data_IF_758333880625
#
_entry.id   IF_758333880625
#
_cell.length_a   1.000
_cell.length_b   1.000
_cell.length_c   1.000
_cell.angle_alpha   90.00
_cell.angle_beta   90.00
_cell.angle_gamma   90.00
#
_symmetry.space_group_name_H-M   'P 1'
#
loop_
_entity.id
_entity.type
_entity.pdbx_description
1 polymer ?
#
# COMPACT_ATOMS: atom_id res chain seq x y z
N UNK A 1 -8.12 12.85 11.94
CA UNK A 1 -8.30 11.27 12.41
C UNK A 1 -7.45 10.48 11.09
N UNK A 2 -6.46 9.62 11.04
CA UNK A 2 -6.06 8.99 9.78
C UNK A 2 -6.85 7.54 9.90
N UNK A 3 -7.10 6.98 8.77
CA UNK A 3 -8.28 5.21 9.09
C UNK A 3 -6.98 4.33 8.32
N UNK A 4 -7.28 2.97 8.98
CA UNK A 4 -6.10 2.09 8.20
C UNK A 4 -6.64 1.31 7.22
N UNK A 5 -6.14 1.04 6.14
CA UNK A 5 -6.80 0.37 4.86
C UNK A 5 -5.96 -0.75 4.87
N UNK A 6 -6.00 -1.92 4.30
CA UNK A 6 -5.59 -3.12 4.11
C UNK A 6 -5.81 -3.29 2.40
N UNK A 7 -4.09 -4.01 2.38
CA UNK A 7 -4.21 -4.43 0.84
C UNK A 7 -4.25 -6.18 1.48
N UNK A 8 -4.70 -6.98 0.18
CA UNK A 8 -4.37 -7.91 0.67
C UNK A 8 -3.85 -8.51 -1.32
N UNK A 9 -2.81 -7.75 -1.47
CA UNK A 9 -2.73 -7.59 -2.69
C UNK A 9 -0.91 -8.96 -2.56
N UNK A 10 -0.90 -10.28 -2.93
CA UNK A 10 0.26 -10.42 -2.86
C UNK A 10 1.20 -10.40 -4.02
N UNK A 11 0.94 -9.51 -4.80
CA UNK A 11 2.28 -9.13 -5.60
C UNK A 11 2.36 -7.45 -5.24
N UNK A 12 2.26 -6.98 -4.11
CA UNK A 12 2.68 -5.77 -3.62
C UNK A 12 3.61 -6.27 -2.79
N UNK A 13 4.81 -6.06 -2.81
CA UNK A 13 5.81 -5.96 -2.15
C UNK A 13 6.12 -4.95 -1.17
N UNK A 14 6.43 -4.95 0.12
CA UNK A 14 6.63 -4.05 1.27
C UNK A 14 7.23 -2.86 0.79
N UNK A 15 8.32 -2.93 0.13
CA UNK A 15 9.43 -1.80 -0.46
C UNK A 15 8.21 -1.00 -1.19
N UNK A 16 7.97 -1.84 -2.11
CA UNK A 16 7.44 -0.64 -3.31
C UNK A 16 5.67 -0.29 -2.42
N UNK A 17 5.17 -1.14 -1.96
CA UNK A 17 3.97 -0.07 -0.86
C UNK A 17 4.44 1.26 -0.11
N UNK A 18 5.75 0.35 0.34
CA UNK A 18 6.31 2.18 1.24
C UNK A 18 6.75 3.33 0.56
N UNK A 19 7.43 2.68 -0.93
CA UNK A 19 7.74 3.59 -1.81
C UNK A 19 6.36 4.82 -2.29
N UNK A 20 5.40 4.07 -2.93
CA UNK A 20 3.98 4.63 -3.11
C UNK A 20 3.59 5.65 -2.04
N UNK A 21 3.55 5.31 -0.46
CA UNK A 21 2.91 5.77 0.47
C UNK A 21 3.65 7.16 0.62
N UNK A 22 5.16 7.15 0.73
CA UNK A 22 6.08 7.92 1.00
C UNK A 22 5.74 8.85 -0.21
N UNK A 23 5.65 8.53 -1.64
CA UNK A 23 5.45 9.69 -2.38
C UNK A 23 3.80 10.38 -2.44
N UNK A 24 2.98 9.23 -2.15
CA UNK A 24 1.76 9.82 -1.78
C UNK A 24 1.06 10.66 -0.92
N UNK A 25 1.96 10.51 0.69
CA UNK A 25 1.20 11.07 1.75
C UNK A 25 2.51 11.60 2.70
N UNK A 26 4.11 11.64 2.11
CA UNK A 26 4.79 11.81 2.69
C UNK A 26 5.25 11.02 4.45
N UNK A 27 5.40 11.68 5.23
CA UNK A 27 5.71 11.40 6.64
C UNK A 27 4.32 10.79 7.25
N UNK A 28 3.60 11.42 6.75
CA UNK A 28 1.88 11.18 6.96
C UNK A 28 1.13 9.79 7.16
N UNK A 29 2.17 8.69 6.75
CA UNK A 29 1.44 7.43 7.14
C UNK A 29 2.28 6.49 7.69
N UNK A 30 1.61 5.56 8.12
CA UNK A 30 2.09 4.33 8.85
C UNK A 30 2.18 2.86 8.18
N UNK A 31 2.61 1.83 8.90
CA UNK A 31 2.88 0.81 7.95
C UNK A 31 2.19 -0.38 9.03
N UNK A 32 1.64 -1.44 8.73
CA UNK A 32 1.96 -2.69 10.00
C UNK A 32 1.75 -3.68 8.98
N UNK A 33 2.25 -5.02 9.26
CA UNK A 33 2.40 -6.48 8.55
C UNK A 33 1.14 -6.82 9.42
N UNK A 34 0.25 -7.59 8.58
CA UNK A 34 -1.00 -8.47 9.06
C UNK A 34 -0.42 -10.06 8.15
N UNK A 35 -1.18 -10.79 8.84
CA UNK A 35 -1.23 -12.02 8.23
C UNK A 35 -1.62 -12.07 7.03
N UNK A 36 -2.35 -11.94 6.13
CA UNK A 36 -3.11 -11.97 4.76
C UNK A 36 -2.36 -10.32 4.30
N UNK A 37 -1.67 -9.88 4.34
CA UNK A 37 -0.98 -8.69 3.87
C UNK A 37 -0.44 -7.30 4.58
N UNK A 38 -0.58 -6.31 4.14
CA UNK A 38 -0.11 -5.14 4.60
C UNK A 38 -1.70 -4.05 5.10
N UNK A 39 -1.32 -3.49 5.87
CA UNK A 39 -1.95 -2.47 6.29
C UNK A 39 -1.36 -1.35 6.20
N UNK A 40 -1.81 -0.25 6.27
CA UNK A 40 -1.62 1.32 6.27
C UNK A 40 -2.55 2.24 7.02
N UNK A 41 -1.91 3.09 7.89
CA UNK A 41 -2.94 4.68 7.83
C UNK A 41 -2.10 5.82 7.00
N UNK A 42 -3.64 5.99 6.63
CA UNK A 42 -2.91 7.77 5.99
C UNK A 42 -4.39 7.99 6.01
N UNK A 43 -4.24 9.65 5.63
CA UNK A 43 -5.21 10.57 5.19
C UNK A 43 -6.76 10.15 3.93
N UNK A 44 -6.19 9.06 3.36
CA UNK A 44 -7.09 8.69 2.40
C UNK A 44 -6.68 6.84 2.02
N UNK A 45 -7.61 6.81 1.27
CA UNK A 45 -7.19 5.15 0.78
C UNK A 45 -6.05 4.94 -0.57
N UNK A 46 -5.60 4.78 -0.80
CA UNK A 46 -4.87 4.16 -2.16
C UNK A 46 -5.96 3.43 -3.03
N UNK A 47 -5.69 4.29 -4.09
CA UNK A 47 -6.88 3.06 -5.46
C UNK A 47 -6.74 2.46 -5.54
N UNK A 48 -7.06 1.12 -6.68
CA UNK A 48 -6.52 0.08 -7.52
C UNK A 48 -6.07 0.86 -8.57
N UNK A 49 -5.80 1.47 -9.23
CA UNK A 49 -5.01 1.76 -9.91
C UNK A 49 -3.47 2.37 -9.59
N UNK A 50 -3.38 2.77 -8.25
CA UNK A 50 -2.17 2.62 -7.82
C UNK A 50 -1.48 1.87 -7.24
N UNK A 51 -2.74 1.03 -6.73
CA UNK A 51 -1.98 0.32 -6.17
C UNK A 51 -1.65 -1.54 -7.24
N UNK A 52 -1.67 -1.30 -8.37
CA UNK A 52 -1.49 -1.81 -9.50
C UNK A 52 -0.79 -1.37 -10.36
N UNK A 53 -0.31 -0.18 -9.91
CA UNK A 53 0.80 0.37 -10.39
C UNK A 53 2.53 -0.15 -10.54
N UNK A 54 2.01 -0.58 -8.93
CA UNK A 54 3.31 -1.29 -8.47
C UNK A 54 3.23 -2.76 -7.58
N UNK A 55 1.63 -2.94 -8.61
CA UNK A 55 1.83 -4.57 -8.27
C UNK A 55 2.41 -5.44 -9.48
N UNK A 56 3.69 -6.56 -9.32
CA UNK A 56 4.02 -6.81 -10.18
C UNK A 56 2.82 -8.51 -10.82
N UNK A 57 2.27 -7.90 -11.85
CA UNK A 57 1.29 -8.66 -12.30
C UNK A 57 2.65 -9.44 -13.34
N UNK A 58 2.61 -10.65 -13.05
CA UNK A 58 3.27 -11.65 -13.92
C UNK A 58 2.61 -11.36 -15.39
N UNK A 59 3.26 -10.55 -16.33
CA UNK A 59 2.72 -10.62 -17.71
C UNK A 59 2.89 -11.80 -18.46
N UNK A 60 1.93 -12.57 -18.46
CA UNK A 60 2.29 -13.88 -19.27
C UNK A 60 1.02 -13.42 -20.84
#
# INVERSE_FOLDING_TARGET
MNSWYQIKDKYVTRAKLLALLDEQFGENWKTKKLPDGWAYEAPRELTQEEIDSISEKDDD
#
